data_IF_651226712672
#
_entry.id   IF_651226712672
#
_cell.length_a   1.000
_cell.length_b   1.000
_cell.length_c   1.000
_cell.angle_alpha   90.00
_cell.angle_beta   90.00
_cell.angle_gamma   90.00
#
_symmetry.space_group_name_H-M   'P 1'
#
loop_
_entity.id
_entity.type
_entity.pdbx_description
1 polymer ?
#
# COMPACT_ATOMS: atom_id res chain seq x y z
N UNK A 1 10.42 5.16 14.93
CA UNK A 1 11.34 5.66 14.29
C UNK A 1 12.13 4.90 13.35
N UNK A 2 11.80 4.69 12.00
CA UNK A 2 12.42 3.55 10.99
C UNK A 2 13.81 4.29 10.80
N UNK A 3 14.99 3.39 11.20
CA UNK A 3 16.06 3.85 10.81
C UNK A 3 16.44 3.23 9.18
N UNK A 4 17.10 4.67 8.81
CA UNK A 4 17.32 4.67 7.23
C UNK A 4 18.56 3.40 6.79
N UNK A 5 18.92 2.61 6.25
CA UNK A 5 19.75 1.45 5.86
C UNK A 5 21.51 2.16 5.79
N UNK A 6 20.99 3.49 5.35
CA UNK A 6 22.25 4.40 4.80
C UNK A 6 22.69 5.41 5.88
N UNK A 7 22.08 5.15 7.18
CA UNK A 7 22.18 6.40 7.82
C UNK A 7 23.47 5.94 9.17
N UNK A 8 23.77 4.31 8.91
CA UNK A 8 24.59 4.10 10.23
C UNK A 8 26.04 3.87 9.30
N UNK A 9 27.32 5.34 9.02
CA UNK A 9 28.76 4.78 9.19
C UNK A 9 29.65 6.17 8.45
N UNK A 10 28.46 6.67 8.12
CA UNK A 10 29.25 8.30 7.30
C UNK A 10 29.37 9.35 8.62
N UNK A 11 30.69 9.46 8.87
CA UNK A 11 31.25 10.53 9.87
C UNK A 11 32.26 11.12 8.95
N UNK A 12 31.35 12.52 8.38
CA UNK A 12 32.32 13.38 7.80
C UNK A 12 33.74 14.02 9.23
N UNK A 13 34.86 13.62 9.08
CA UNK A 13 35.98 14.72 9.44
C UNK A 13 36.46 15.83 9.10
N UNK A 14 35.51 16.75 9.82
CA UNK A 14 35.79 18.05 9.24
C UNK A 14 36.73 18.62 10.33
N UNK A 15 37.63 18.37 10.34
CA UNK A 15 38.70 18.38 11.28
C UNK A 15 39.87 18.95 10.64
N UNK A 16 39.83 20.28 10.21
CA UNK A 16 41.43 21.53 10.40
C UNK A 16 42.25 21.09 9.35
N UNK A 17 42.44 22.40 8.36
CA UNK A 17 43.67 23.32 7.39
C UNK A 17 44.46 22.51 8.74
N UNK A 18 45.50 22.64 7.86
CA UNK A 18 47.04 21.82 8.19
C UNK A 18 47.75 20.94 8.70
N UNK A 19 47.08 19.39 7.32
CA UNK A 19 47.58 18.26 7.22
C UNK A 19 48.85 18.25 5.94
N UNK A 20 50.71 17.88 6.23
CA UNK A 20 51.29 18.12 4.74
C UNK A 20 51.08 17.03 4.15
N UNK A 21 50.40 17.25 2.90
CA UNK A 21 50.55 16.26 1.72
C UNK A 21 51.40 15.84 1.34
N UNK A 22 51.57 14.15 2.57
CA UNK A 22 52.34 13.77 2.03
C UNK A 22 52.71 13.29 0.52
N UNK A 23 54.03 14.04 0.31
CA UNK A 23 54.77 13.49 -0.50
C UNK A 23 55.44 12.44 -0.08
N UNK A 24 55.71 11.31 -1.30
CA UNK A 24 56.43 10.58 -0.59
C UNK A 24 57.67 10.47 -1.74
N UNK A 25 58.27 11.56 -1.45
CA UNK A 25 59.92 11.26 -2.12
C UNK A 25 60.90 10.18 -1.12
N UNK A 26 61.61 9.48 -2.02
CA UNK A 26 63.02 8.44 -1.33
C UNK A 26 61.68 7.17 -1.02
N UNK A 27 61.98 6.36 -2.06
CA UNK A 27 62.62 5.16 -1.78
C UNK A 27 63.73 4.89 -3.16
N UNK A 28 64.78 4.12 -2.75
CA UNK A 28 65.95 4.05 -3.81
C UNK A 28 65.53 3.31 -4.72
N UNK A 29 65.94 2.97 -5.80
CA UNK A 29 65.93 2.02 -7.13
C UNK A 29 65.48 0.59 -6.43
N UNK A 30 64.18 0.67 -6.74
CA UNK A 30 62.98 -0.37 -6.49
C UNK A 30 62.79 -0.54 -8.68
N UNK A 31 63.35 -1.84 -8.78
CA UNK A 31 63.58 -2.31 -10.11
C UNK A 31 62.08 -2.08 -10.42
N UNK A 32 61.93 -1.60 -11.99
CA UNK A 32 60.34 -1.02 -12.60
C UNK A 32 59.73 -2.18 -12.86
N UNK A 33 59.67 -3.08 -12.23
CA UNK A 33 59.09 -4.52 -12.00
C UNK A 33 58.08 -4.48 -10.69
N UNK A 34 58.81 -3.94 -9.91
CA UNK A 34 58.35 -3.59 -8.45
C UNK A 34 57.21 -2.82 -8.40
N UNK A 35 57.46 -1.75 -9.61
CA UNK A 35 56.44 -0.85 -9.37
C UNK A 35 55.04 -1.45 -10.46
N UNK A 36 55.23 -1.83 -11.15
CA UNK A 36 54.62 -2.68 -12.04
C UNK A 36 53.73 -3.90 -11.42
N UNK A 37 54.09 -4.36 -10.53
CA UNK A 37 53.44 -5.27 -9.60
C UNK A 37 52.56 -4.52 -8.98
N UNK A 38 52.74 -3.28 -8.00
CA UNK A 38 52.29 -2.62 -7.38
C UNK A 38 50.84 -1.99 -8.19
N UNK A 39 50.86 -1.82 -9.49
CA UNK A 39 49.86 -1.33 -10.05
C UNK A 39 48.83 -2.41 -10.48
N UNK A 40 49.57 -3.90 -10.97
CA UNK A 40 48.72 -4.51 -11.52
C UNK A 40 48.02 -5.27 -10.43
N UNK A 41 48.04 -5.24 -9.09
CA UNK A 41 47.34 -5.73 -7.64
C UNK A 41 46.24 -4.64 -7.48
N UNK A 42 46.64 -3.17 -7.36
CA UNK A 42 45.62 -1.94 -7.18
C UNK A 42 44.49 -2.15 -8.47
N UNK A 43 44.97 -2.60 -9.45
CA UNK A 43 43.79 -2.90 -10.77
C UNK A 43 43.52 -3.96 -10.28
N UNK A 44 43.43 -5.26 -9.95
CA UNK A 44 42.67 -6.11 -9.75
C UNK A 44 42.11 -6.07 -8.40
N UNK A 45 42.47 -5.66 -7.47
CA UNK A 45 41.62 -5.26 -6.06
C UNK A 45 40.29 -3.94 -6.96
N UNK A 46 40.54 -2.81 -7.46
CA UNK A 46 39.51 -2.41 -7.30
C UNK A 46 38.45 -2.73 -8.25
N UNK A 47 38.62 -3.81 -9.38
CA UNK A 47 37.75 -4.36 -10.21
C UNK A 47 37.41 -5.16 -9.53
N UNK A 48 38.13 -6.16 -8.67
CA UNK A 48 37.22 -7.09 -7.66
C UNK A 48 35.76 -6.43 -7.26
N UNK A 49 36.32 -5.49 -6.48
CA UNK A 49 35.40 -4.51 -5.34
C UNK A 49 34.68 -4.12 -6.05
N UNK A 50 34.53 -3.67 -7.82
CA UNK A 50 33.70 -3.34 -8.27
C UNK A 50 32.35 -3.91 -8.57
N UNK A 51 32.98 -5.47 -9.05
CA UNK A 51 32.51 -6.74 -9.45
C UNK A 51 31.59 -7.01 -8.38
N UNK A 52 32.61 -7.39 -6.74
CA UNK A 52 31.58 -7.56 -5.66
C UNK A 52 30.44 -6.25 -5.35
N UNK A 53 30.66 -4.98 -5.93
CA UNK A 53 29.64 -3.93 -5.41
C UNK A 53 28.57 -4.10 -6.49
N UNK A 54 28.70 -4.29 -7.61
CA UNK A 54 27.30 -4.29 -8.63
C UNK A 54 26.79 -5.69 -8.81
N UNK A 55 27.55 -6.85 -8.26
CA UNK A 55 26.57 -8.05 -7.95
C UNK A 55 25.61 -7.50 -6.83
N UNK A 56 26.19 -6.80 -5.55
CA UNK A 56 25.37 -6.84 -4.18
C UNK A 56 24.06 -5.91 -4.97
N UNK A 57 24.70 -5.29 -5.41
CA UNK A 57 23.39 -4.56 -6.48
C UNK A 57 22.58 -4.71 -6.99
N UNK A 58 22.79 -5.44 -7.58
CA UNK A 58 21.90 -6.10 -8.82
C UNK A 58 20.73 -7.43 -7.95
N UNK A 59 21.61 -8.08 -6.83
CA UNK A 59 20.44 -8.52 -6.44
C UNK A 59 19.78 -7.80 -5.37
N UNK A 60 20.12 -6.39 -4.96
CA UNK A 60 19.23 -5.75 -4.22
C UNK A 60 18.03 -5.04 -5.15
N UNK A 61 18.27 -4.64 -6.18
CA UNK A 61 17.07 -4.73 -7.63
C UNK A 61 16.08 -5.38 -7.24
N UNK A 62 16.86 -6.76 -7.30
CA UNK A 62 15.75 -7.60 -8.31
C UNK A 62 14.82 -8.17 -6.96
N UNK A 63 15.53 -8.17 -5.62
CA UNK A 63 14.37 -8.48 -4.57
C UNK A 63 13.89 -7.17 -4.35
N UNK A 64 14.34 -5.54 -4.68
CA UNK A 64 12.93 -4.58 -4.71
C UNK A 64 11.96 -4.84 -5.66
N UNK A 65 12.46 -5.48 -6.79
CA UNK A 65 11.19 -5.80 -7.87
C UNK A 65 10.37 -6.64 -7.70
N UNK A 66 10.90 -7.63 -6.91
CA UNK A 66 9.82 -8.75 -6.43
C UNK A 66 8.93 -7.62 -4.73
N UNK A 67 9.60 -7.57 -4.19
CA UNK A 67 9.00 -6.77 -3.64
C UNK A 67 7.90 -6.07 -4.07
N UNK A 68 8.29 -5.11 -4.98
CA UNK A 68 7.05 -4.04 -5.78
C UNK A 68 5.76 -4.65 -6.11
N UNK A 69 6.39 -5.80 -6.96
CA UNK A 69 5.20 -6.75 -7.51
C UNK A 69 3.93 -7.08 -6.72
N UNK A 70 4.71 -8.19 -5.70
CA UNK A 70 3.78 -8.09 -4.25
C UNK A 70 3.18 -6.98 -4.18
N UNK A 71 3.25 -5.53 -3.82
CA UNK A 71 2.98 -4.89 -3.36
C UNK A 71 1.77 -4.04 -3.98
N UNK A 72 2.01 -4.48 -5.45
CA UNK A 72 1.50 -4.37 -6.98
C UNK A 72 0.14 -5.49 -6.66
N UNK A 73 0.35 -6.14 -6.78
CA UNK A 73 -0.61 -7.18 -6.39
C UNK A 73 -1.35 -6.97 -5.22
N UNK A 74 -1.04 -6.86 -4.11
CA UNK A 74 -1.88 -6.30 -2.83
C UNK A 74 -2.28 -4.89 -2.87
N UNK A 75 -2.06 -3.94 -3.73
CA UNK A 75 -2.83 -3.16 -4.28
C UNK A 75 -3.94 -3.70 -5.18
N UNK A 76 -3.69 -3.93 -6.07
CA UNK A 76 -4.96 -4.84 -7.13
C UNK A 76 -6.20 -5.33 -6.01
N UNK A 77 -5.26 -6.33 -5.43
CA UNK A 77 -6.53 -6.87 -3.84
C UNK A 77 -7.86 -6.03 -3.60
N UNK A 78 -6.82 -5.27 -2.44
CA UNK A 78 -7.49 -4.16 -2.01
C UNK A 78 -7.90 -3.14 -2.49
N UNK A 79 -8.00 -2.77 -3.70
CA UNK A 79 -9.20 -2.22 -4.91
C UNK A 79 -10.18 -2.84 -5.51
N UNK A 80 -9.80 -3.79 -5.62
CA UNK A 80 -11.18 -5.18 -5.62
C UNK A 80 -12.20 -4.93 -4.01
N UNK A 81 -11.31 -5.11 -2.66
CA UNK A 81 -12.21 -5.00 -1.78
C UNK A 81 -12.77 -3.27 -1.45
N UNK A 82 -12.38 -2.48 -2.04
CA UNK A 82 -12.47 -1.29 -1.82
C UNK A 82 -14.45 -0.82 -2.84
N UNK A 83 -13.44 -1.07 -4.04
CA UNK A 83 -14.92 -1.28 -4.89
C UNK A 83 -16.32 -2.64 -4.40
N UNK A 84 -15.81 -3.31 -4.33
CA UNK A 84 -16.98 -4.49 -3.35
C UNK A 84 -17.60 -3.36 -2.04
N UNK A 85 -16.93 -2.84 -1.37
CA UNK A 85 -17.37 -1.95 -0.15
C UNK A 85 -18.02 -0.96 -0.82
N UNK A 86 -17.72 0.11 -1.61
CA UNK A 86 -18.57 0.90 -2.68
C UNK A 86 -20.07 0.87 -3.31
N UNK A 87 -19.62 -1.01 -3.99
CA UNK A 87 -21.63 -1.46 -4.32
C UNK A 87 -22.17 -1.50 -3.07
N UNK A 88 -21.94 -2.06 -2.15
CA UNK A 88 -22.32 -2.32 -0.89
C UNK A 88 -22.95 -1.29 -0.27
N UNK A 89 -22.05 0.00 0.08
CA UNK A 89 -23.06 0.91 0.39
C UNK A 89 -24.00 1.53 -0.68
N UNK A 90 -23.81 1.80 -1.91
CA UNK A 90 -24.91 1.58 -2.79
C UNK A 90 -26.02 1.00 -2.68
N UNK A 91 -26.13 -0.50 -2.53
CA UNK A 91 -27.00 -0.95 -2.22
C UNK A 91 -27.89 -1.05 -1.26
N UNK A 92 -26.95 -0.54 0.13
CA UNK A 92 -27.28 -0.37 1.62
C UNK A 92 -28.29 1.36 1.37
N UNK A 93 -27.94 1.98 0.48
CA UNK A 93 -28.38 3.20 0.25
C UNK A 93 -29.88 2.89 -0.41
N UNK A 94 -30.09 1.84 -1.72
CA UNK A 94 -30.65 2.06 -2.60
C UNK A 94 -32.29 1.16 -1.34
N UNK A 95 -31.62 0.40 -0.91
CA UNK A 95 -32.38 -0.66 0.07
C UNK A 95 -33.35 0.10 1.17
N UNK A 96 -32.40 1.03 1.72
CA UNK A 96 -32.97 2.55 2.35
C UNK A 96 -33.92 3.51 1.88
N UNK A 97 -33.74 3.84 0.52
CA UNK A 97 -34.62 4.39 0.13
C UNK A 97 -36.16 3.34 -0.33
N UNK A 98 -35.98 2.50 -0.47
CA UNK A 98 -37.32 1.11 -0.55
C UNK A 98 -37.97 0.90 0.89
N UNK A 99 -37.18 0.97 2.27
CA UNK A 99 -37.21 0.89 3.50
C UNK A 99 -38.03 2.28 3.65
N UNK A 100 -37.70 3.48 3.70
CA UNK A 100 -38.48 4.74 3.41
C UNK A 100 -39.90 4.94 2.87
N UNK A 101 -40.07 4.21 1.62
CA UNK A 101 -41.06 4.18 0.83
C UNK A 101 -42.24 3.32 2.02
N UNK A 102 -41.72 2.33 2.28
CA UNK A 102 -42.70 1.22 3.11
C UNK A 102 -42.67 1.97 3.85
N UNK A 103 -42.09 2.32 5.20
CA UNK A 103 -42.34 3.34 6.28
C UNK A 103 -43.02 4.45 6.00
N UNK A 104 -43.16 5.02 5.43
CA UNK A 104 -44.31 5.90 4.72
C UNK A 104 -45.54 5.44 4.32
N UNK A 105 -45.65 4.57 3.88
CA UNK A 105 -46.76 3.72 3.93
C UNK A 105 -47.21 3.16 5.37
N UNK A 106 -46.58 2.35 5.49
CA UNK A 106 -47.29 2.01 7.38
C UNK A 106 -47.84 3.14 8.18
N UNK A 107 -47.03 4.50 8.05
CA UNK A 107 -47.73 5.57 9.00
C UNK A 107 -49.42 5.84 8.29
N UNK A 108 -49.05 5.63 7.24
CA UNK A 108 -50.40 5.73 6.50
C UNK A 108 -51.76 5.17 6.87
N UNK A 109 -51.27 3.57 7.62
CA UNK A 109 -52.26 2.77 7.81
C UNK A 109 -52.88 2.81 9.37
N UNK A 110 -51.62 3.11 9.74
CA UNK A 110 -51.99 3.29 11.85
C UNK A 110 -52.38 4.60 12.37
N UNK A 111 -52.88 5.72 11.41
CA UNK A 111 -53.41 7.21 11.66
C UNK A 111 -54.88 7.24 11.56
N UNK A 112 -55.45 6.93 10.81
CA UNK A 112 -57.11 6.88 10.59
C UNK A 112 -57.73 6.33 9.07
N UNK A 113 -58.72 5.63 9.15
CA UNK A 113 -59.40 5.40 8.41
C UNK A 113 -59.22 5.64 6.95
N UNK A 114 -59.61 4.72 5.71
CA UNK A 114 -60.10 5.33 4.39
C UNK A 114 -59.78 4.96 3.72
N UNK A 115 -60.50 3.54 2.50
CA UNK A 115 -60.27 3.45 1.31
C UNK A 115 -59.41 4.34 0.76
N UNK A 116 -58.38 3.79 -0.08
CA UNK A 116 -57.96 4.39 -1.63
C UNK A 116 -57.63 3.63 -2.25
N UNK A 117 -58.63 3.02 -3.71
CA UNK A 117 -57.68 1.77 -4.70
C UNK A 117 -56.57 2.72 -5.58
N UNK A 118 -55.76 1.99 -5.84
CA UNK A 118 -54.61 1.99 -7.13
C UNK A 118 -54.10 3.34 -7.37
N UNK A 119 -52.76 2.33 -8.07
CA UNK A 119 -52.14 3.41 -9.25
C UNK A 119 -51.15 3.99 -8.63
N UNK A 120 -49.58 2.94 -8.55
CA UNK A 120 -48.36 2.95 -9.87
C UNK A 120 -47.48 2.59 -9.14
N UNK A 121 -46.47 2.09 -9.97
CA UNK A 121 -45.67 1.26 -9.73
C UNK A 121 -44.58 2.42 -9.95
N UNK A 122 -43.44 2.40 -9.36
CA UNK A 122 -42.45 3.66 -9.41
C UNK A 122 -41.38 2.39 -10.69
N UNK A 123 -41.55 3.83 -11.36
CA UNK A 123 -40.63 3.44 -12.64
C UNK A 123 -38.92 3.51 -11.78
N UNK A 124 -38.15 2.19 -12.61
CA UNK A 124 -37.03 1.36 -12.25
C UNK A 124 -35.93 2.80 -12.48
N UNK A 125 -34.99 3.34 -11.01
CA UNK A 125 -33.81 3.88 -11.79
C UNK A 125 -33.06 3.95 -12.71
N UNK A 126 -32.89 3.94 -13.83
CA UNK A 126 -32.13 3.43 -14.66
C UNK A 126 -30.40 2.83 -14.16
N UNK A 127 -30.36 1.94 -14.75
CA UNK A 127 -28.39 1.59 -14.97
C UNK A 127 -27.33 2.77 -14.35
N UNK A 128 -27.45 2.35 -13.40
CA UNK A 128 -25.94 3.04 -13.38
C UNK A 128 -24.81 2.70 -13.81
N UNK A 129 -23.65 3.51 -14.53
CA UNK A 129 -22.97 3.07 -14.89
C UNK A 129 -21.70 2.54 -14.86
N UNK A 130 -21.83 1.33 -15.28
CA UNK A 130 -20.60 0.30 -14.74
C UNK A 130 -19.20 1.11 -14.21
N UNK A 131 -18.60 0.73 -13.23
CA UNK A 131 -17.68 1.11 -12.62
C UNK A 131 -16.89 1.09 -13.24
N UNK A 132 -15.95 2.24 -13.65
CA UNK A 132 -15.11 2.50 -14.69
C UNK A 132 -13.78 1.37 -14.52
N UNK A 133 -13.26 0.66 -15.33
CA UNK A 133 -12.42 -0.24 -14.52
C UNK A 133 -10.57 0.63 -15.01
N UNK A 134 -10.50 0.37 -13.51
CA UNK A 134 -9.89 2.09 -13.67
C UNK A 134 -8.25 1.77 -14.21
N UNK A 135 -8.20 2.89 -14.86
CA UNK A 135 -7.28 2.44 -16.22
C UNK A 135 -5.56 2.62 -15.00
N UNK A 136 -5.52 3.03 -13.71
CA UNK A 136 -4.20 2.86 -13.09
C UNK A 136 -4.39 1.52 -12.78
N UNK A 137 -5.46 0.38 -12.23
CA UNK A 137 -5.54 -1.20 -11.75
C UNK A 137 -4.96 -1.68 -13.24
N UNK A 138 -5.47 -1.36 -14.44
CA UNK A 138 -4.88 -2.50 -15.41
C UNK A 138 -3.75 -2.24 -15.90
N UNK A 139 -2.95 -0.55 -15.68
CA UNK A 139 -1.78 -0.29 -16.18
C UNK A 139 -0.87 -0.78 -14.86
N UNK A 140 -1.30 -1.28 -13.65
CA UNK A 140 -0.11 -1.40 -12.67
C UNK A 140 0.09 -2.84 -12.64
N UNK A 141 -1.34 -3.54 -13.38
CA UNK A 141 -1.54 -5.42 -13.25
C UNK A 141 -0.60 -5.44 -14.59
N UNK A 142 -0.68 -4.94 -16.06
CA UNK A 142 0.37 -5.27 -16.91
C UNK A 142 2.04 -4.85 -16.87
N UNK A 143 2.20 -3.61 -15.97
CA UNK A 143 3.46 -3.33 -15.38
C UNK A 143 4.17 -4.46 -14.61
N UNK A 144 3.31 -4.97 -13.63
CA UNK A 144 3.54 -6.39 -12.41
C UNK A 144 3.78 -7.73 -13.48
N UNK A 145 2.69 -7.83 -14.45
CA UNK A 145 2.89 -8.85 -15.81
C UNK A 145 4.32 -8.56 -16.37
N UNK A 146 4.10 -7.64 -16.58
CA UNK A 146 5.76 -7.68 -18.29
C UNK A 146 6.95 -7.70 -16.80
N UNK A 147 7.32 -6.98 -15.91
CA UNK A 147 8.13 -6.88 -14.93
C UNK A 147 8.51 -8.86 -14.42
N UNK A 148 7.55 -9.24 -14.08
CA UNK A 148 7.09 -11.01 -13.72
C UNK A 148 7.62 -11.90 -14.79
N UNK A 149 7.50 -11.31 -15.78
CA UNK A 149 7.66 -12.05 -16.80
C UNK A 149 9.17 -12.15 -17.66
N UNK A 150 10.22 -11.48 -16.86
CA UNK A 150 11.76 -10.98 -17.46
C UNK A 150 11.64 -10.05 -18.36
N UNK A 151 10.43 -8.99 -18.93
CA UNK A 151 10.63 -8.45 -20.01
C UNK A 151 10.87 -6.92 -19.20
N UNK A 152 12.56 -6.36 -19.72
CA UNK A 152 12.83 -5.31 -19.72
C UNK A 152 12.10 -4.71 -21.20
N UNK A 153 11.34 -3.43 -20.25
CA UNK A 153 10.57 -2.65 -21.31
C UNK A 153 11.46 -2.25 -22.18
N UNK A 154 12.12 -2.55 -23.26
CA UNK A 154 12.47 -1.91 -24.13
C UNK A 154 11.37 -1.02 -25.61
N UNK A 155 10.24 -1.10 -24.68
CA UNK A 155 9.65 -0.44 -25.78
C UNK A 155 8.37 0.48 -24.70
N UNK A 156 9.11 1.38 -24.28
CA UNK A 156 8.45 2.67 -24.16
C UNK A 156 8.31 4.03 -25.04
N UNK A 157 7.50 4.29 -26.01
CA UNK A 157 7.30 5.21 -26.59
C UNK A 157 7.02 6.42 -26.00
N UNK A 158 7.97 6.87 -25.37
CA UNK A 158 7.79 8.58 -24.39
C UNK A 158 9.19 9.28 -25.62
N UNK A 159 8.65 10.50 -25.36
CA UNK A 159 10.08 11.58 -25.82
C UNK A 159 11.36 10.72 -25.96
N UNK A 160 11.68 10.46 -27.04
CA UNK A 160 13.26 9.93 -27.13
C UNK A 160 14.11 11.16 -26.88
N UNK A 161 14.40 11.60 -25.48
CA UNK A 161 15.51 12.94 -25.32
C UNK A 161 16.64 12.33 -24.63
N UNK A 162 17.50 11.56 -24.89
CA UNK A 162 18.90 11.86 -24.61
C UNK A 162 19.12 10.66 -23.73
N UNK A 163 18.30 9.13 -23.06
CA UNK A 163 18.76 8.21 -22.22
C UNK A 163 18.86 6.87 -22.67
N UNK A 164 18.66 6.57 -24.15
CA UNK A 164 18.43 5.59 -25.08
C UNK A 164 19.52 5.55 -25.89
N UNK A 165 20.65 4.15 -26.15
CA UNK A 165 21.91 3.80 -26.74
C UNK A 165 22.88 4.44 -27.15
N UNK A 166 23.71 4.19 -25.75
CA UNK A 166 25.25 3.53 -25.81
C UNK A 166 25.34 2.85 -24.05
N UNK A 167 25.64 1.85 -24.33
CA UNK A 167 26.17 1.11 -23.21
C UNK A 167 26.94 1.95 -22.97
N UNK A 168 26.91 2.68 -21.28
CA UNK A 168 28.03 3.30 -20.95
C UNK A 168 29.21 2.39 -20.34
N UNK A 169 30.02 1.91 -21.04
CA UNK A 169 31.20 1.11 -20.83
C UNK A 169 31.87 2.09 -19.60
N UNK A 170 32.26 1.31 -19.01
CA UNK A 170 32.88 1.87 -17.55
C UNK A 170 34.26 2.14 -17.40
N UNK A 171 34.74 1.67 -18.60
CA UNK A 171 36.37 2.20 -19.36
C UNK A 171 36.38 2.50 -20.35
N UNK A 172 36.93 3.63 -20.64
CA UNK A 172 37.44 4.40 -22.48
C UNK A 172 38.23 3.09 -23.00
N UNK A 173 38.31 3.61 -24.49
CA UNK A 173 39.12 3.20 -25.07
C UNK A 173 40.24 2.44 -25.21
N UNK A 174 40.82 3.55 -25.06
CA UNK A 174 42.42 3.33 -24.40
C UNK A 174 42.54 2.05 -23.35
N UNK A 175 41.83 2.81 -22.19
CA UNK A 175 41.67 1.23 -21.09
C UNK A 175 41.46 0.37 -21.48
N UNK A 176 40.59 -0.01 -22.03
CA UNK A 176 40.06 -1.19 -22.79
C UNK A 176 41.17 -1.94 -23.50
N UNK A 177 41.90 -1.43 -24.50
CA UNK A 177 42.37 -2.07 -25.34
C UNK A 177 44.02 -2.01 -24.68
N UNK A 178 44.37 -1.38 -23.14
CA UNK A 178 45.03 -1.93 -22.53
C UNK A 178 44.88 -3.53 -21.57
N UNK A 179 43.33 -3.56 -21.22
CA UNK A 179 43.24 -4.88 -20.38
C UNK A 179 42.77 -6.14 -21.67
N UNK A 180 42.80 -5.60 -22.42
CA UNK A 180 42.56 -7.05 -23.77
C UNK A 180 43.19 -7.89 -24.09
N UNK A 181 42.52 -9.11 -24.14
CA UNK A 181 43.10 -10.33 -23.46
C UNK A 181 43.78 -10.63 -22.10
N UNK A 182 43.17 -10.18 -21.25
CA UNK A 182 43.87 -10.32 -19.58
C UNK A 182 42.32 -10.57 -19.04
N UNK A 183 42.96 -11.26 -17.76
CA UNK A 183 41.83 -11.50 -16.73
C UNK A 183 40.77 -10.43 -16.16
N UNK A 184 41.58 -8.98 -16.64
CA UNK A 184 41.08 -7.31 -16.22
C UNK A 184 39.90 -7.30 -17.20
N UNK A 185 39.77 -7.72 -18.50
CA UNK A 185 38.61 -7.66 -19.19
C UNK A 185 37.89 -8.51 -19.30
N UNK A 186 37.84 -9.85 -18.63
CA UNK A 186 36.62 -10.80 -18.38
C UNK A 186 35.68 -10.05 -17.15
N UNK A 187 36.75 -9.84 -16.24
CA UNK A 187 36.02 -8.57 -15.35
C UNK A 187 35.11 -7.34 -15.35
N UNK A 188 36.13 -6.91 -16.12
CA UNK A 188 34.79 -5.59 -16.85
C UNK A 188 34.21 -5.86 -17.55
N UNK A 189 34.25 -6.60 -18.20
CA UNK A 189 32.99 -6.92 -19.55
C UNK A 189 31.45 -7.46 -18.21
N UNK A 190 32.16 -8.30 -16.88
CA UNK A 190 30.97 -8.53 -16.10
C UNK A 190 30.49 -7.70 -14.99
N UNK A 191 31.49 -6.41 -14.95
CA UNK A 191 30.71 -5.17 -14.41
C UNK A 191 29.83 -4.14 -15.27
N UNK A 192 30.37 -4.41 -16.62
CA UNK A 192 29.09 -3.71 -17.85
C UNK A 192 28.43 -4.38 -17.75
N UNK A 193 27.95 -5.55 -17.85
CA UNK A 193 26.49 -6.59 -17.78
C UNK A 193 26.07 -6.36 -16.69
N UNK A 194 26.43 -6.24 -15.40
CA UNK A 194 25.78 -5.81 -14.21
C UNK A 194 25.21 -4.47 -14.48
N UNK A 195 26.09 -3.61 -14.47
CA UNK A 195 25.46 -2.36 -14.99
C UNK A 195 24.51 -2.01 -15.55
N UNK A 196 24.13 -3.07 -17.10
CA UNK A 196 23.47 -3.02 -17.90
C UNK A 196 22.04 -3.47 -17.14
N UNK A 197 22.38 -4.66 -16.80
CA UNK A 197 20.87 -4.95 -16.31
C UNK A 197 20.48 -4.49 -14.84
N UNK A 198 21.21 -3.64 -13.97
CA UNK A 198 21.12 -2.80 -12.91
C UNK A 198 20.64 -1.56 -13.44
N UNK A 199 20.41 -1.43 -14.35
CA UNK A 199 19.85 0.19 -15.32
C UNK A 199 18.49 -0.60 -16.11
N UNK A 200 18.08 -1.88 -16.15
CA UNK A 200 17.18 -1.98 -16.55
C UNK A 200 15.98 -2.32 -15.60
N UNK A 201 16.34 -2.86 -14.32
CA UNK A 201 15.89 -2.90 -12.99
C UNK A 201 15.14 -1.92 -12.93
N UNK A 202 16.13 -0.51 -12.97
CA UNK A 202 15.25 0.52 -12.05
C UNK A 202 15.06 1.37 -12.65
N UNK A 203 15.03 0.97 -14.49
CA UNK A 203 13.62 1.36 -14.94
C UNK A 203 12.14 0.49 -15.19
N UNK A 204 12.38 -0.66 -14.89
CA UNK A 204 11.28 -1.57 -13.72
C UNK A 204 10.53 -0.77 -12.38
N UNK A 205 11.68 -0.58 -11.96
CA UNK A 205 11.60 0.24 -10.43
C UNK A 205 10.80 1.27 -10.50
N UNK A 206 10.67 2.49 -11.70
CA UNK A 206 10.72 3.51 -11.89
C UNK A 206 9.49 3.61 -12.11
N UNK A 207 8.80 2.58 -13.28
CA UNK A 207 7.26 2.35 -13.67
C UNK A 207 6.64 1.63 -12.87
N UNK A 208 7.07 0.92 -12.10
CA UNK A 208 6.31 0.25 -10.92
C UNK A 208 5.80 1.38 -10.03
N UNK A 209 6.86 2.18 -9.68
CA UNK A 209 6.71 3.32 -8.97
C UNK A 209 5.91 4.15 -9.00
N UNK A 210 5.76 4.33 -9.95
CA UNK A 210 4.68 5.68 -10.90
C UNK A 210 3.72 5.03 -10.83
N UNK A 211 3.28 2.97 -11.33
CA UNK A 211 2.30 2.92 -11.12
C UNK A 211 1.51 2.52 -10.31
N UNK A 212 1.97 2.13 -9.10
CA UNK A 212 2.15 2.13 -7.40
C UNK A 212 1.26 3.47 -6.85
N UNK A 213 2.22 4.68 -7.41
CA UNK A 213 1.76 6.38 -6.91
C UNK A 213 0.26 6.36 -7.11
N UNK A 214 0.17 5.91 -8.79
CA UNK A 214 -1.26 6.54 -9.02
C UNK A 214 -2.30 5.62 -8.49
N UNK A 215 -1.78 4.40 -8.60
CA UNK A 215 -2.88 3.35 -8.14
C UNK A 215 -3.12 3.58 -6.72
N UNK A 216 -2.44 4.22 -5.69
CA UNK A 216 -2.59 4.23 -4.54
C UNK A 216 -3.62 5.92 -4.21
N UNK A 217 -2.93 6.83 -5.28
CA UNK A 217 -4.01 7.99 -5.21
C UNK A 217 -5.43 7.78 -5.60
N UNK A 218 -5.57 6.80 -6.91
CA UNK A 218 -7.12 6.72 -7.07
C UNK A 218 -7.77 5.96 -6.04
N UNK A 219 -7.42 4.70 -5.40
CA UNK A 219 -7.86 4.16 -3.77
C UNK A 219 -8.06 5.34 -3.04
N UNK A 220 -7.08 6.26 -2.79
CA UNK A 220 -7.62 7.37 -1.82
C UNK A 220 -8.66 8.18 -2.42
N UNK A 221 -8.92 8.62 -3.38
CA UNK A 221 -10.13 9.09 -3.81
C UNK A 221 -11.43 8.64 -3.63
N UNK A 222 -11.29 6.77 -3.75
CA UNK A 222 -12.15 5.70 -4.05
C UNK A 222 -12.47 5.86 -2.04
N UNK A 223 -11.83 5.79 -1.24
CA UNK A 223 -11.97 5.89 0.23
C UNK A 223 -12.58 7.20 0.61
N UNK A 224 -12.29 8.40 -0.14
CA UNK A 224 -12.99 9.58 0.17
C UNK A 224 -14.32 9.42 -0.14
N UNK A 225 -14.80 8.79 -1.17
CA UNK A 225 -16.29 8.72 -1.80
C UNK A 225 -17.37 7.44 -0.94
N UNK A 226 -16.43 6.52 -0.10
CA UNK A 226 -16.74 5.53 0.71
C UNK A 226 -17.10 6.03 1.63
N UNK A 227 -16.23 6.73 2.35
CA UNK A 227 -16.50 7.38 3.35
C UNK A 227 -17.60 8.44 3.45
N UNK A 228 -17.84 9.19 2.44
CA UNK A 228 -19.50 9.95 2.65
C UNK A 228 -20.11 9.17 2.44
N UNK A 229 -19.97 8.15 1.39
CA UNK A 229 -21.62 7.33 1.31
C UNK A 229 -21.77 6.74 2.45
N UNK A 230 -20.55 5.86 3.29
CA UNK A 230 -21.11 5.28 4.53
C UNK A 230 -21.37 6.04 5.79
N UNK A 231 -20.96 7.37 5.67
CA UNK A 231 -21.91 8.48 6.67
C UNK A 231 -22.89 8.69 6.68
N UNK A 232 -23.33 9.15 4.76
CA UNK A 232 -24.98 9.33 4.79
C UNK A 232 -25.81 8.39 4.91
N UNK A 233 -25.34 6.77 4.45
CA UNK A 233 -26.35 5.74 5.39
C UNK A 233 -26.23 5.81 6.56
N UNK A 234 -25.13 5.30 7.28
CA UNK A 234 -25.31 5.34 8.88
C UNK A 234 -26.40 6.35 9.52
N UNK A 235 -26.41 7.86 9.03
CA UNK A 235 -27.32 8.43 9.23
C UNK A 235 -29.14 8.36 8.80
N UNK A 236 -29.15 8.04 7.65
CA UNK A 236 -30.55 7.47 7.41
C UNK A 236 -30.67 6.08 8.10
N UNK A 237 -30.28 5.01 8.38
CA UNK A 237 -30.21 3.87 8.69
C UNK A 237 -30.48 4.20 10.12
N UNK A 238 -30.21 5.45 10.93
CA UNK A 238 -29.81 5.34 12.22
C UNK A 238 -31.53 6.44 12.61
N UNK A 239 -32.22 6.83 11.48
CA UNK A 239 -33.25 8.10 11.56
C UNK A 239 -34.40 6.61 11.20
N UNK A 240 -34.14 6.14 10.47
CA UNK A 240 -35.44 4.90 9.85
C UNK A 240 -35.36 4.30 11.44
N UNK A 241 -34.20 3.69 11.84
CA UNK A 241 -34.34 2.84 13.56
C UNK A 241 -35.22 3.59 14.27
N UNK A 242 -35.20 4.46 14.51
CA UNK A 242 -35.89 5.36 15.20
C UNK A 242 -37.03 5.57 14.76
N UNK A 243 -37.70 5.69 13.39
CA UNK A 243 -39.07 5.70 12.96
C UNK A 243 -39.40 4.52 13.33
N UNK A 244 -39.07 3.28 12.93
CA UNK A 244 -39.18 2.00 12.90
C UNK A 244 -39.80 1.86 14.48
N UNK A 245 -38.90 2.58 15.05
CA UNK A 245 -39.18 1.91 17.04
C UNK A 245 -40.72 2.95 17.55
N UNK A 246 -41.03 3.94 16.88
CA UNK A 246 -42.43 4.82 17.20
C UNK A 246 -43.49 3.88 16.22
N UNK A 247 -43.22 3.49 15.25
CA UNK A 247 -44.13 2.80 14.73
C UNK A 247 -44.81 1.44 15.20
N UNK A 248 -43.68 0.85 16.12
CA UNK A 248 -44.19 -0.40 16.67
C UNK A 248 -44.31 -0.10 17.92
N UNK A 249 -44.25 1.30 18.32
CA UNK A 249 -45.23 1.71 19.78
C UNK A 249 -44.34 1.80 21.33
N UNK A 250 -43.02 0.96 20.92
CA UNK A 250 -41.90 1.14 21.92
C UNK A 250 -41.13 2.46 22.47
N UNK A 251 -41.86 4.01 21.81
CA UNK A 251 -41.65 5.02 22.33
C UNK A 251 -42.90 5.64 22.86
N UNK A 252 -43.79 4.88 23.26
CA UNK A 252 -44.78 5.99 23.82
C UNK A 252 -45.73 5.35 25.00
N UNK A 253 -45.44 4.53 25.34
CA UNK A 253 -46.15 3.49 26.56
C UNK A 253 -44.97 3.24 27.17
N UNK A 254 -44.41 4.31 28.21
CA UNK A 254 -43.71 4.66 29.72
C UNK A 254 -43.95 6.09 30.00
N UNK A 255 -44.55 6.88 30.15
CA UNK A 255 -44.35 8.09 30.44
C UNK A 255 -46.14 8.60 31.36
N UNK A 256 -45.70 8.46 32.86
CA UNK A 256 -47.04 8.06 33.76
C UNK A 256 -48.08 7.56 33.89
N UNK A 257 -48.02 7.03 35.01
CA UNK A 257 -48.81 6.49 35.53
C UNK A 257 -48.02 6.06 36.80
N UNK A 258 -48.14 7.36 38.10
CA UNK A 258 -48.33 6.89 39.39
C UNK A 258 -48.07 6.47 40.66
N UNK A 259 -47.08 7.11 40.86
CA UNK A 259 -46.61 6.25 42.39
C UNK A 259 -46.98 5.15 43.01
N UNK A 260 -46.88 4.30 43.08
CA UNK A 260 -46.72 3.33 44.47
C UNK A 260 -46.27 2.35 44.67
N UNK A 261 -45.79 2.18 45.77
CA UNK A 261 -44.45 1.21 46.57
C UNK A 261 -44.83 -0.33 46.21
N UNK A 262 -43.92 -0.73 45.15
CA UNK A 262 -43.68 -2.01 45.45
C UNK A 262 -41.85 -2.72 45.61
N UNK A 263 -41.25 -1.94 46.61
CA UNK A 263 -40.28 -3.00 47.01
C UNK A 263 -40.77 -4.58 47.72
N UNK A 264 -40.63 -5.48 46.75
CA UNK A 264 -40.78 -7.15 47.56
C UNK A 264 -40.20 -7.02 48.84
N UNK A 265 -41.05 -6.82 49.48
CA UNK A 265 -40.65 -7.31 50.85
C UNK A 265 -40.05 -8.89 50.93
N UNK A 266 -38.91 -8.78 51.13
CA UNK A 266 -38.63 -10.54 51.52
C UNK A 266 -38.43 -10.42 53.08
N UNK A 267 -39.64 -11.78 53.31
CA UNK A 267 -39.75 -12.43 54.56
C UNK A 267 -38.92 -12.72 55.13
N UNK A 268 -38.86 -12.47 56.41
CA UNK A 268 -37.56 -12.57 57.10
C UNK A 268 -36.81 -14.28 57.48
N UNK A 269 -37.88 -14.95 57.03
CA UNK A 269 -37.74 -16.51 56.82
C UNK A 269 -36.78 -16.63 55.76
N UNK A 270 -37.08 -15.95 54.55
CA UNK A 270 -36.55 -16.51 53.13
C UNK A 270 -34.96 -15.60 53.43
N UNK A 271 -35.03 -14.55 54.29
CA UNK A 271 -33.64 -13.69 54.61
C UNK A 271 -32.73 -14.72 55.44
N UNK A 272 -33.25 -15.10 56.52
CA UNK A 272 -32.55 -15.86 57.07
C UNK A 272 -31.80 -17.26 56.42
N UNK A 273 -32.75 -17.84 55.88
CA UNK A 273 -32.49 -19.43 55.10
C UNK A 273 -31.22 -18.45 54.29
N UNK A 274 -31.04 -17.40 53.32
CA UNK A 274 -30.31 -17.31 52.35
C UNK A 274 -28.87 -17.23 53.36
N UNK A 275 -29.01 -16.52 54.74
CA UNK A 275 -28.02 -16.26 55.89
C UNK A 275 -27.48 -17.44 55.89
N UNK A 276 -27.70 -18.62 56.40
CA UNK A 276 -27.32 -19.40 56.97
C UNK A 276 -26.99 -20.37 55.54
N UNK A 277 -27.19 -20.02 54.68
CA UNK A 277 -26.35 -20.95 52.88
C UNK A 277 -25.04 -20.60 53.13
N UNK A 278 -24.96 -19.36 53.25
CA UNK A 278 -23.69 -18.84 52.89
C UNK A 278 -22.57 -18.96 54.21
N UNK A 279 -23.02 -19.40 55.49
CA UNK A 279 -21.72 -19.14 56.03
C UNK A 279 -21.53 -20.60 56.13
N UNK A 280 -22.27 -21.57 55.34
CA UNK A 280 -21.86 -23.11 55.28
C UNK A 280 -21.13 -23.61 54.26
N UNK A 281 -20.70 -22.46 53.08
CA UNK A 281 -19.71 -21.89 52.44
C UNK A 281 -18.37 -21.98 52.51
N UNK A 282 -18.41 -21.13 53.98
CA UNK A 282 -16.53 -20.84 54.43
C UNK A 282 -16.36 -21.60 55.60
N UNK A 283 -16.29 -22.60 55.90
CA UNK A 283 -15.98 -23.58 57.00
C UNK A 283 -15.61 -25.17 56.13
#
# INVERSE_FOLDING_TARGET
>A
MSRNPFDNDYKPSYASSNMPVKSYTTMGQHSGEDEADYYEREIERTLQESLDSTERSRRHLENSEKIGTSTAQQLLEQREKLENTEKNLDEIHRTTQQTQRNLNNLKSFFGGFFKNKLTKKPAEPSEVPAVPQSKSASRLSETSASISAGGSSASFSGPSGAYGGSGQRTLNESSRNAIKGTRWEAMDNQIDENLDMMSANLRNLQRLGQDLGKEVDDQNKMLDRIHYKADRNDAIVRDQDKQMQRILGTGASTSQTTAESLTPSMDASTKMSLMMKATSLFK
#
